data_IF_278886097483
#
_entry.id   IF_278886097483
#
_cell.length_a   1.000
_cell.length_b   1.000
_cell.length_c   1.000
_cell.angle_alpha   90.00
_cell.angle_beta   90.00
_cell.angle_gamma   90.00
#
_symmetry.space_group_name_H-M   'P 1'
#
loop_
_entity.id
_entity.type
_entity.pdbx_description
1 polymer ?
#
# COMPACT_ATOMS: atom_id res chain seq x y z
N UNK A 1 24.43 -47.08 -0.51
CA UNK A 1 23.51 -46.21 -0.26
C UNK A 1 24.09 -44.90 1.00
N UNK A 2 25.26 -44.66 0.48
CA UNK A 2 25.88 -43.37 1.08
C UNK A 2 26.42 -42.23 0.06
N UNK A 3 27.08 -43.00 -0.83
CA UNK A 3 27.82 -42.16 -2.30
C UNK A 3 26.66 -40.85 -2.91
N UNK A 4 25.47 -41.75 -3.02
CA UNK A 4 24.37 -40.53 -3.62
C UNK A 4 23.73 -39.36 -3.07
N UNK A 5 23.95 -39.26 -1.84
CA UNK A 5 23.48 -38.17 -1.15
C UNK A 5 24.71 -36.76 -1.31
N UNK A 6 26.10 -37.24 -1.44
CA UNK A 6 27.52 -36.72 -1.68
C UNK A 6 26.76 -36.18 -2.92
N UNK A 7 26.57 -36.40 -3.87
CA UNK A 7 26.91 -36.08 -5.25
C UNK A 7 25.60 -34.83 -5.56
N UNK A 8 24.74 -34.94 -4.58
CA UNK A 8 23.40 -33.95 -4.55
C UNK A 8 23.84 -32.62 -3.73
N UNK A 9 24.66 -32.87 -2.93
CA UNK A 9 25.11 -31.79 -2.07
C UNK A 9 26.01 -30.51 -2.68
N UNK A 10 27.47 -31.23 -3.60
CA UNK A 10 28.36 -30.71 -4.18
C UNK A 10 27.47 -29.90 -5.53
N UNK A 11 26.64 -30.55 -6.23
CA UNK A 11 25.84 -29.93 -6.91
C UNK A 11 24.87 -28.73 -6.90
N UNK A 12 24.47 -28.40 -5.62
CA UNK A 12 23.45 -27.72 -5.07
C UNK A 12 24.29 -26.16 -4.70
N UNK A 13 25.60 -26.49 -4.39
CA UNK A 13 26.51 -25.57 -3.75
C UNK A 13 27.33 -24.44 -4.97
N UNK A 14 27.34 -24.97 -6.02
CA UNK A 14 27.17 -24.28 -6.86
C UNK A 14 26.28 -23.60 -8.16
N UNK A 15 25.38 -23.93 -7.73
CA UNK A 15 24.35 -23.27 -8.49
C UNK A 15 23.63 -22.12 -8.27
N UNK A 16 24.26 -21.53 -6.71
CA UNK A 16 23.12 -20.61 -6.21
C UNK A 16 24.50 -19.42 -5.78
N UNK A 17 24.92 -18.59 -6.85
CA UNK A 17 25.50 -17.48 -6.89
C UNK A 17 24.61 -16.78 -7.36
N UNK A 18 23.35 -16.52 -6.62
CA UNK A 18 22.61 -15.30 -6.75
C UNK A 18 21.58 -15.39 -5.81
N UNK A 19 21.69 -15.50 -4.49
CA UNK A 19 20.95 -15.15 -3.06
C UNK A 19 21.07 -14.09 -2.00
N UNK A 20 22.88 -13.26 -2.69
CA UNK A 20 23.34 -12.68 -1.70
C UNK A 20 22.54 -11.00 -2.52
N UNK A 21 21.61 -10.85 -3.28
CA UNK A 21 21.52 -9.67 -3.42
C UNK A 21 19.45 -9.42 -2.75
N UNK A 22 18.96 -10.28 -1.68
CA UNK A 22 17.54 -9.91 -0.89
C UNK A 22 17.95 -9.37 0.10
N UNK A 23 18.83 -8.38 0.53
CA UNK A 23 19.12 -7.79 1.88
C UNK A 23 18.82 -6.25 0.98
N UNK A 24 17.38 -6.04 1.00
CA UNK A 24 16.88 -4.52 0.99
C UNK A 24 15.45 -4.14 0.58
N UNK A 25 14.59 -5.14 1.42
CA UNK A 25 13.27 -4.97 1.59
C UNK A 25 13.44 -4.51 2.79
N UNK A 26 13.69 -3.22 3.21
CA UNK A 26 13.22 -2.22 4.27
C UNK A 26 12.15 -1.92 4.27
N UNK A 27 11.38 -2.49 4.77
CA UNK A 27 9.74 -2.07 4.95
C UNK A 27 9.94 -0.57 5.52
N UNK A 28 10.07 0.20 5.25
CA UNK A 28 10.02 1.45 6.04
C UNK A 28 11.12 2.83 5.52
N UNK A 29 9.57 3.84 4.82
CA UNK A 29 10.03 4.87 4.12
C UNK A 29 10.09 5.22 2.70
N UNK A 30 8.96 5.41 1.97
CA UNK A 30 8.95 6.83 0.84
C UNK A 30 9.72 6.39 -0.27
N UNK A 31 9.09 6.32 -1.12
CA UNK A 31 8.95 7.13 -2.38
C UNK A 31 7.92 7.19 -3.21
N UNK A 32 7.29 8.40 -3.27
CA UNK A 32 6.06 8.94 -3.83
C UNK A 32 6.18 8.88 -5.43
N UNK A 33 5.85 8.10 -6.06
CA UNK A 33 5.64 8.61 -7.73
C UNK A 33 4.43 9.03 -7.61
N UNK A 34 3.97 10.03 -8.37
CA UNK A 34 3.14 10.83 -9.04
C UNK A 34 2.77 9.59 -9.93
N UNK A 35 2.37 8.82 -9.74
CA UNK A 35 1.47 7.66 -10.50
C UNK A 35 0.02 8.20 -9.98
N UNK A 36 -1.07 8.57 -10.59
CA UNK A 36 -2.40 8.45 -9.96
C UNK A 36 -2.90 6.82 -10.22
N UNK A 37 -2.66 6.42 -8.87
CA UNK A 37 -2.83 5.08 -8.19
C UNK A 37 -4.56 4.65 -8.79
N UNK A 38 -5.09 4.55 -9.54
CA UNK A 38 -6.19 3.72 -9.59
C UNK A 38 -7.05 3.50 -8.04
N UNK A 39 -7.57 4.61 -8.01
CA UNK A 39 -8.90 4.63 -6.43
C UNK A 39 -8.52 6.30 -5.28
N UNK A 40 -9.21 5.98 -4.69
CA UNK A 40 -9.06 7.07 -3.93
C UNK A 40 -7.54 7.01 -3.09
N UNK A 41 -7.23 8.51 -2.97
CA UNK A 41 -5.77 8.77 -2.06
C UNK A 41 -6.38 9.41 -0.85
N UNK A 42 -6.08 8.47 -0.08
CA UNK A 42 -6.17 8.88 2.04
C UNK A 42 -4.78 9.69 2.08
N UNK A 43 -5.22 10.63 2.87
CA UNK A 43 -4.55 11.47 3.80
C UNK A 43 -4.11 10.72 4.76
N UNK A 44 -2.71 10.78 5.02
CA UNK A 44 -1.58 10.24 5.83
C UNK A 44 -1.15 11.48 6.89
N UNK A 45 -1.54 11.48 8.26
CA UNK A 45 -1.31 12.48 8.76
C UNK A 45 -2.27 12.76 10.41
N UNK A 46 -1.92 13.40 11.16
CA UNK A 46 -2.60 13.61 12.06
C UNK A 46 -3.78 14.50 12.08
N UNK A 47 -4.88 14.37 13.15
CA UNK A 47 -5.80 14.99 12.83
C UNK A 47 -5.95 16.49 12.84
N UNK A 48 -4.93 16.79 13.89
CA UNK A 48 -4.43 18.15 13.39
C UNK A 48 -3.61 18.94 11.83
N UNK A 49 -3.14 18.15 11.31
CA UNK A 49 -2.50 18.15 9.77
C UNK A 49 -3.81 18.16 8.92
N UNK A 50 -4.61 17.18 8.98
CA UNK A 50 -6.13 17.37 8.30
C UNK A 50 -6.76 18.60 8.40
N UNK A 51 -6.86 19.02 9.50
CA UNK A 51 -7.75 20.22 9.61
C UNK A 51 -7.06 21.43 9.31
N UNK A 52 -5.82 21.69 9.20
CA UNK A 52 -4.65 22.39 9.03
C UNK A 52 -4.75 22.59 7.50
N UNK A 53 -4.79 21.60 6.50
CA UNK A 53 -4.36 20.99 5.71
C UNK A 53 -6.14 21.17 4.68
N UNK A 54 -6.88 21.08 5.63
CA UNK A 54 -8.33 21.33 4.68
C UNK A 54 -8.90 22.65 4.85
N UNK A 55 -8.41 23.86 5.56
CA UNK A 55 -8.61 24.90 6.19
C UNK A 55 -7.88 25.70 4.88
N UNK A 56 -6.48 25.36 4.78
CA UNK A 56 -5.33 25.92 3.68
C UNK A 56 -6.55 25.61 2.15
N UNK A 57 -6.70 24.28 1.88
CA UNK A 57 -7.21 24.07 0.86
C UNK A 57 -8.98 24.50 1.02
N UNK A 58 -9.60 24.84 1.55
CA UNK A 58 -10.86 25.50 1.81
C UNK A 58 -11.28 23.75 1.23
N UNK A 59 -10.81 22.56 1.71
CA UNK A 59 -12.15 21.51 1.20
C UNK A 59 -12.58 20.63 2.53
N UNK A 60 -13.76 20.06 2.16
CA UNK A 60 -14.12 19.60 3.59
C UNK A 60 -13.17 17.73 3.54
N UNK A 61 -13.67 17.59 4.61
CA UNK A 61 -12.48 16.52 5.22
C UNK A 61 -14.33 15.34 5.06
N UNK A 62 -13.74 13.91 4.17
CA UNK A 62 -14.13 12.85 4.08
C UNK A 62 -14.13 11.60 4.87
N UNK A 63 -14.46 11.07 5.91
CA UNK A 63 -13.68 10.09 6.78
C UNK A 63 -14.76 8.90 6.91
N UNK A 64 -13.90 8.09 6.53
CA UNK A 64 -14.35 6.65 6.11
C UNK A 64 -14.09 5.80 7.28
N UNK A 65 -15.47 5.56 7.84
CA UNK A 65 -15.32 5.03 9.73
C UNK A 65 -15.36 3.17 9.15
N UNK A 66 -14.27 2.61 9.35
CA UNK A 66 -14.68 1.24 8.99
C UNK A 66 -14.35 0.18 10.40
N UNK A 67 -14.40 -1.07 10.25
CA UNK A 67 -13.97 -2.00 11.55
C UNK A 67 -12.93 -2.90 10.54
N UNK A 68 -11.67 -4.09 11.01
CA UNK A 68 -11.29 -5.18 10.52
C UNK A 68 -11.94 -6.00 10.31
N UNK A 69 -13.63 -6.47 10.31
CA UNK A 69 -14.32 -7.17 10.69
C UNK A 69 -15.91 -6.73 9.48
N UNK A 70 -15.69 -5.58 9.76
CA UNK A 70 -16.99 -5.33 9.08
C UNK A 70 -16.84 -6.03 7.16
N UNK A 71 -17.80 -6.83 7.25
CA UNK A 71 -17.82 -7.05 5.58
C UNK A 71 -18.25 -6.12 4.60
N UNK A 72 -19.26 -5.45 4.45
CA UNK A 72 -19.67 -4.34 3.62
C UNK A 72 -18.58 -3.68 3.78
N UNK A 73 -17.57 -2.79 4.28
CA UNK A 73 -16.89 -2.22 4.46
C UNK A 73 -15.67 -2.58 3.37
N UNK A 74 -15.57 -4.34 3.23
CA UNK A 74 -14.11 -4.58 2.86
C UNK A 74 -14.58 -4.39 1.56
N UNK A 75 -16.23 -4.57 0.99
CA UNK A 75 -16.68 -4.94 -0.30
C UNK A 75 -16.52 -3.15 -0.75
N UNK A 76 -16.75 -2.53 -0.15
CA UNK A 76 -16.99 -0.95 -0.86
C UNK A 76 -15.18 -0.46 -0.53
N UNK A 77 -14.50 -0.68 0.00
CA UNK A 77 -12.76 -0.82 -0.42
C UNK A 77 -12.40 -1.42 -1.77
N UNK A 78 -13.32 -2.57 -2.51
CA UNK A 78 -12.51 -3.04 -3.41
C UNK A 78 -13.12 -2.67 -4.46
N UNK A 79 -14.75 -2.84 -4.38
CA UNK A 79 -15.18 -2.75 -5.90
C UNK A 79 -15.90 -1.13 -5.71
N UNK A 80 -15.97 -0.31 -4.66
CA UNK A 80 -15.86 1.09 -5.38
C UNK A 80 -14.42 1.98 -5.06
N UNK A 81 -13.75 2.00 -3.48
CA UNK A 81 -12.46 2.67 -3.41
C UNK A 81 -11.78 2.69 -5.03
N UNK A 82 -11.52 1.66 -5.40
CA UNK A 82 -10.53 1.39 -6.73
C UNK A 82 -11.43 1.61 -7.95
N UNK A 83 -12.77 2.47 -8.26
CA UNK A 83 -12.97 2.68 -9.47
C UNK A 83 -12.12 4.14 -9.42
N UNK A 84 -11.77 4.96 -10.64
CA UNK A 84 -10.92 5.76 -11.02
C UNK A 84 -11.65 7.13 -10.60
N UNK A 85 -13.26 6.81 -11.14
CA UNK A 85 -13.83 7.81 -11.05
C UNK A 85 -14.26 8.32 -9.27
N UNK A 86 -14.51 7.82 -8.45
CA UNK A 86 -14.63 7.78 -7.00
C UNK A 86 -13.39 8.30 -6.45
N UNK A 87 -12.37 8.00 -6.73
CA UNK A 87 -10.84 8.72 -6.64
C UNK A 87 -10.94 9.98 -7.03
N UNK A 88 -11.05 10.20 -8.21
CA UNK A 88 -10.67 11.31 -8.97
C UNK A 88 -12.07 12.25 -8.03
N UNK A 89 -13.56 11.66 -7.92
CA UNK A 89 -13.95 13.02 -7.43
C UNK A 89 -13.69 13.37 -6.00
N UNK A 90 -13.42 12.27 -5.06
CA UNK A 90 -12.96 12.58 -3.61
C UNK A 90 -11.77 13.41 -3.65
N UNK A 91 -10.74 12.99 -4.84
CA UNK A 91 -9.34 13.82 -4.16
C UNK A 91 -9.94 15.10 -4.79
N UNK A 92 -10.57 15.68 -5.90
CA UNK A 92 -10.90 17.11 -6.20
C UNK A 92 -11.79 17.88 -5.23
N UNK A 93 -12.64 17.07 -4.81
CA UNK A 93 -13.45 17.50 -3.50
C UNK A 93 -13.29 17.75 -2.38
N UNK A 94 -12.54 16.71 -1.29
CA UNK A 94 -12.63 16.13 -0.29
C UNK A 94 -10.84 16.14 -0.30
N UNK A 95 -10.63 15.91 1.28
CA UNK A 95 -9.12 15.28 1.97
C UNK A 95 -9.81 13.98 2.68
N UNK A 96 -9.58 13.05 2.30
CA UNK A 96 -10.18 11.85 2.77
C UNK A 96 -9.53 11.13 4.22
N UNK A 97 -9.82 10.40 4.60
CA UNK A 97 -9.29 9.97 6.30
C UNK A 97 -9.58 8.41 6.01
N UNK A 98 -8.87 7.57 7.03
CA UNK A 98 -9.42 6.45 7.57
C UNK A 98 -9.49 6.17 8.49
#
# INVERSE_FOLDING_TARGET
MKFLFSLFLLTFFSFMPAFSQITELKPGAASRNEQSEAGIQFFHGSWEEVLKESNTKNKPIFIDVFTSWCGPCKKMARDVFTQPNVGDFLTNTSLTIK
#
